data_IF_727822402324
#
_entry.id   IF_727822402324
#
_cell.length_a   1.000
_cell.length_b   1.000
_cell.length_c   1.000
_cell.angle_alpha   90.00
_cell.angle_beta   90.00
_cell.angle_gamma   90.00
#
_symmetry.space_group_name_H-M   'P 1'
#
loop_
_entity.id
_entity.type
_entity.pdbx_description
1 polymer ?
#
# COMPACT_ATOMS: atom_id res chain seq x y z
N UNK A 1 7.32 -13.93 1.68
CA UNK A 1 7.19 -11.86 1.22
C UNK A 1 6.19 -12.01 0.37
N UNK A 2 5.50 -10.46 0.95
CA UNK A 2 3.67 -10.52 0.85
C UNK A 2 3.09 -10.77 -0.89
N UNK A 3 3.54 -10.78 -1.29
CA UNK A 3 2.99 -10.94 -3.09
C UNK A 3 2.90 -12.77 -2.88
N UNK A 4 3.97 -13.40 -2.38
CA UNK A 4 3.54 -14.37 -2.28
C UNK A 4 2.55 -15.49 -1.49
N UNK A 5 2.64 -14.27 -0.42
CA UNK A 5 1.10 -14.45 0.89
C UNK A 5 0.00 -13.97 -0.32
N UNK A 6 -0.09 -13.20 -0.36
CA UNK A 6 -1.39 -12.96 -1.62
C UNK A 6 -1.75 -14.31 -2.88
N UNK A 7 -0.73 -14.40 -3.26
CA UNK A 7 -1.04 -15.54 -4.40
C UNK A 7 -1.35 -17.39 -3.42
N UNK A 8 -0.68 -17.07 -2.87
CA UNK A 8 -1.43 -18.40 -1.54
C UNK A 8 -2.48 -18.18 -1.31
N UNK A 9 -3.28 -17.27 -1.00
CA UNK A 9 -4.39 -16.82 -0.67
C UNK A 9 -5.34 -16.46 -1.57
N UNK A 10 -4.63 -17.09 -2.97
CA UNK A 10 -5.78 -16.97 -4.49
C UNK A 10 -5.97 -15.66 -5.01
N UNK A 11 -5.29 -14.66 -3.98
CA UNK A 11 -5.46 -13.44 -4.76
C UNK A 11 -4.53 -13.08 -5.81
N UNK A 12 -5.37 -12.58 -7.16
CA UNK A 12 -4.77 -12.13 -8.49
C UNK A 12 -3.75 -10.77 -8.01
N UNK A 13 -2.43 -11.34 -8.15
CA UNK A 13 -1.12 -9.78 -7.86
C UNK A 13 -0.95 -9.82 -9.35
N UNK A 14 -1.65 -9.53 -10.28
CA UNK A 14 -1.19 -8.88 -11.48
C UNK A 14 -0.98 -7.54 -11.82
N UNK A 15 -1.64 -6.73 -10.78
CA UNK A 15 -1.93 -5.42 -10.90
C UNK A 15 -0.51 -4.85 -9.39
N UNK A 16 -0.05 -5.35 -9.15
CA UNK A 16 1.59 -5.15 -7.94
C UNK A 16 2.63 -4.93 -9.00
N UNK A 17 2.58 -3.53 -9.11
CA UNK A 17 3.85 -2.83 -9.78
C UNK A 17 5.17 -2.87 -8.91
N UNK A 18 6.40 -3.48 -9.30
CA UNK A 18 7.38 -3.57 -8.42
C UNK A 18 8.14 -2.33 -8.79
N UNK A 19 9.05 -1.46 -7.84
CA UNK A 19 9.90 -0.23 -8.15
C UNK A 19 11.28 -1.25 -7.05
N UNK A 20 12.00 -1.09 -8.33
CA UNK A 20 13.18 -1.74 -8.03
C UNK A 20 14.28 -0.67 -6.93
N UNK A 21 13.94 0.65 -7.23
CA UNK A 21 14.62 1.79 -6.59
C UNK A 21 13.45 2.37 -5.52
N UNK A 22 12.72 1.92 -4.48
CA UNK A 22 11.80 1.70 -3.51
C UNK A 22 11.96 0.69 -3.08
N UNK A 23 11.86 1.19 -1.59
CA UNK A 23 11.58 0.36 -0.54
C UNK A 23 9.96 0.52 -0.06
N UNK A 24 9.29 -1.31 0.27
CA UNK A 24 8.35 -1.69 0.27
C UNK A 24 8.01 -0.71 1.78
N UNK A 25 6.31 -0.16 1.81
CA UNK A 25 6.03 0.70 2.58
C UNK A 25 6.07 0.12 3.92
N UNK A 26 6.38 0.59 5.19
CA UNK A 26 6.08 -0.27 6.51
C UNK A 26 5.52 0.54 7.48
N UNK A 27 5.12 -0.14 8.62
CA UNK A 27 4.48 0.47 9.63
C UNK A 27 5.36 -0.25 10.96
N UNK A 28 6.02 0.23 11.98
CA UNK A 28 6.24 0.24 13.25
C UNK A 28 4.81 0.83 14.48
N UNK A 29 4.65 -0.41 14.85
CA UNK A 29 3.10 -0.09 16.32
C UNK A 29 3.82 -0.59 17.65
N UNK A 30 3.90 0.61 18.41
CA UNK A 30 3.78 0.20 19.72
C UNK A 30 2.68 0.43 20.68
N UNK A 31 2.66 -0.49 21.79
CA UNK A 31 1.21 -0.61 22.12
C UNK A 31 1.32 0.30 23.98
N UNK A 32 1.07 1.40 24.17
CA UNK A 32 1.29 2.05 25.60
C UNK A 32 0.19 1.34 26.44
N UNK A 33 -1.21 0.91 26.07
CA UNK A 33 -2.33 -0.02 26.67
C UNK A 33 -2.97 -0.35 25.93
N UNK A 34 -4.02 -1.07 25.83
CA UNK A 34 -5.18 -2.01 25.11
C UNK A 34 -5.96 -0.86 24.37
N UNK A 35 -6.03 0.19 24.81
CA UNK A 35 -6.53 1.01 23.70
C UNK A 35 -5.80 2.25 22.91
N UNK A 36 -3.90 2.03 23.15
CA UNK A 36 -3.73 3.32 22.83
C UNK A 36 -2.10 2.59 21.85
N UNK A 37 -2.20 2.96 20.74
CA UNK A 37 -1.17 2.51 19.47
C UNK A 37 -0.57 3.68 18.87
N UNK A 38 1.06 3.79 19.16
CA UNK A 38 1.48 4.91 18.24
C UNK A 38 2.50 3.82 17.00
N UNK A 39 2.01 4.77 16.09
CA UNK A 39 2.67 4.18 15.28
C UNK A 39 3.76 4.87 14.61
N UNK A 40 5.10 4.49 13.81
CA UNK A 40 5.90 5.30 12.73
C UNK A 40 5.64 4.52 11.44
N UNK A 41 5.28 5.23 10.31
CA UNK A 41 4.88 4.76 9.14
C UNK A 41 6.34 5.33 7.86
N UNK A 42 6.61 4.73 7.23
CA UNK A 42 7.59 4.43 6.15
C UNK A 42 6.77 4.24 5.19
N UNK A 43 6.00 5.35 4.48
CA UNK A 43 4.88 5.52 3.40
C UNK A 43 5.43 6.16 2.22
N UNK A 44 5.51 7.92 2.56
CA UNK A 44 5.15 8.50 2.10
C UNK A 44 6.40 8.55 0.66
N UNK A 45 7.20 8.51 1.03
CA UNK A 45 8.68 8.38 0.31
C UNK A 45 8.95 6.69 0.21
N UNK A 46 8.32 5.53 0.10
CA UNK A 46 8.17 4.52 0.19
C UNK A 46 7.22 3.99 -1.17
N UNK A 47 7.51 2.67 -1.58
CA UNK A 47 6.52 2.35 -3.05
C UNK A 47 5.48 2.27 -3.02
N UNK A 48 4.50 2.42 -2.36
CA UNK A 48 3.07 2.76 -2.01
C UNK A 48 3.10 4.48 -2.21
N UNK A 49 3.50 5.25 -1.86
CA UNK A 49 3.78 6.93 -2.05
C UNK A 49 4.37 7.16 -3.54
N UNK A 50 5.20 6.40 -4.25
CA UNK A 50 4.67 6.49 -5.68
C UNK A 50 3.84 6.14 -6.67
N UNK A 51 2.74 5.58 -6.50
CA UNK A 51 2.03 5.26 -7.08
C UNK A 51 1.34 6.20 -8.31
N UNK A 52 1.10 5.92 -9.33
CA UNK A 52 0.60 6.89 -10.59
C UNK A 52 -0.14 6.35 -11.49
N UNK A 53 -0.77 7.05 -12.25
CA UNK A 53 -1.61 6.60 -13.22
C UNK A 53 -0.79 5.57 -14.26
N UNK A 54 0.47 5.76 -14.58
CA UNK A 54 1.21 5.00 -15.09
C UNK A 54 1.49 3.25 -14.84
N UNK A 55 0.77 2.91 -13.39
CA UNK A 55 1.01 1.76 -12.64
C UNK A 55 -0.56 1.09 -13.13
N UNK A 56 -1.28 1.63 -13.25
CA UNK A 56 -2.77 1.30 -13.95
C UNK A 56 -2.67 0.40 -15.24
N UNK A 57 -2.80 -0.77 -15.16
CA UNK A 57 -3.40 -1.69 -16.23
C UNK A 57 -4.93 -1.79 -16.50
N UNK A 58 -5.37 -1.02 -17.97
CA UNK A 58 -6.56 -1.22 -17.48
C UNK A 58 -7.29 -2.41 -18.15
N UNK A 59 -6.45 -3.29 -18.84
CA UNK A 59 -6.86 -4.63 -19.10
C UNK A 59 -7.48 -5.62 -17.77
N UNK A 60 -6.59 -5.04 -16.43
CA UNK A 60 -7.07 -5.78 -14.93
C UNK A 60 -8.65 -5.26 -14.80
N UNK A 61 -8.93 -4.09 -14.80
CA UNK A 61 -9.80 -3.22 -14.11
C UNK A 61 -11.03 -4.01 -15.34
N UNK A 62 -11.22 -3.83 -16.49
CA UNK A 62 -12.49 -4.38 -17.35
C UNK A 62 -13.38 -5.58 -16.78
N UNK A 63 -12.71 -6.37 -16.26
CA UNK A 63 -13.67 -7.50 -15.36
C UNK A 63 -14.19 -7.10 -14.05
N UNK A 64 -13.55 -6.26 -13.28
CA UNK A 64 -14.43 -5.51 -12.23
C UNK A 64 -15.44 -5.55 -11.79
N UNK A 65 -16.23 -5.89 -11.21
CA UNK A 65 -17.37 -5.35 -10.65
C UNK A 65 -17.60 -4.64 -9.64
N UNK A 66 -16.74 -4.59 -8.66
CA UNK A 66 -16.69 -3.42 -7.47
C UNK A 66 -15.50 -3.65 -7.28
N UNK A 67 -15.07 -1.64 -7.53
CA UNK A 67 -13.74 -1.49 -6.96
C UNK A 67 -13.96 -0.72 -5.91
N UNK A 68 -12.84 -0.85 -5.11
CA UNK A 68 -12.92 -0.44 -3.63
C UNK A 68 -11.70 0.72 -3.51
N UNK A 69 -12.09 1.44 -2.92
CA UNK A 69 -10.65 3.05 -3.06
C UNK A 69 -10.75 2.90 -1.18
N UNK A 70 -9.65 2.42 -0.58
CA UNK A 70 -9.20 3.08 0.33
C UNK A 70 -9.10 4.46 0.60
N UNK A 71 -9.59 5.24 1.72
CA UNK A 71 -9.20 7.08 1.47
C UNK A 71 -7.77 7.06 2.02
N UNK A 72 -7.25 6.26 2.59
CA UNK A 72 -5.69 6.72 2.77
C UNK A 72 -4.68 6.15 1.96
N UNK A 73 -5.04 5.41 0.76
CA UNK A 73 -4.37 6.04 -0.54
C UNK A 73 -4.34 6.76 -1.00
N UNK A 74 -4.98 7.98 -1.22
CA UNK A 74 -5.18 9.80 -1.68
C UNK A 74 -4.05 9.87 -0.31
N UNK A 75 -4.01 9.72 1.06
CA UNK A 75 -3.57 10.40 1.74
C UNK A 75 -2.28 9.97 2.11
N UNK A 76 -1.72 9.02 1.88
CA UNK A 76 -0.32 8.58 1.53
C UNK A 76 1.01 9.32 1.14
N UNK A 77 0.75 10.00 0.15
CA UNK A 77 1.48 10.98 -0.46
C UNK A 77 1.87 12.45 0.34
N UNK A 78 0.41 12.85 0.75
CA UNK A 78 0.30 13.99 2.29
C UNK A 78 0.85 13.36 2.99
N UNK A 79 0.99 12.36 3.79
CA UNK A 79 0.79 12.06 5.24
C UNK A 79 2.48 13.02 5.51
N UNK A 80 2.59 14.18 6.58
CA UNK A 80 3.41 14.41 6.72
C UNK A 80 3.72 13.62 8.33
N UNK A 81 5.27 13.00 8.18
CA UNK A 81 5.71 12.64 9.18
C UNK A 81 6.25 13.75 9.94
N UNK A 82 5.73 14.37 10.80
CA UNK A 82 6.63 15.33 11.33
C UNK A 82 7.01 14.29 12.51
N UNK A 83 8.36 14.90 12.62
CA UNK A 83 9.05 13.98 13.68
C UNK A 83 9.31 14.72 14.99
#
# INVERSE_FOLDING_TARGET
>A
MNIARLEKDGVNVNGIAMLQKATTGSAFVSYRSQAQRDFIFNMPNSACGLLTADHIDEALLISVSIFILWVIAILVPYYRCDA
#
